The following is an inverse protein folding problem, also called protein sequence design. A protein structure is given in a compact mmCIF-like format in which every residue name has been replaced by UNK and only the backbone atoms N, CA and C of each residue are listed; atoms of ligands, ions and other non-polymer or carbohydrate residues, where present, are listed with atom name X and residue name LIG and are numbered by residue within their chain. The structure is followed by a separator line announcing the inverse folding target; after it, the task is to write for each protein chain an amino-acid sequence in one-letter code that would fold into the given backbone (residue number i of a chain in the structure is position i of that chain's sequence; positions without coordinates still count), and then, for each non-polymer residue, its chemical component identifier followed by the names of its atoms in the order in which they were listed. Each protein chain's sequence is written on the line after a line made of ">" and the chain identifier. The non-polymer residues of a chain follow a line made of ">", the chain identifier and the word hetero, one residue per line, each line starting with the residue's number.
data_IF_480797449641
#
_entry.id   IF_480797449641
#
_cell.length_a   1.000
_cell.length_b   1.000
_cell.length_c   1.000
_cell.angle_alpha   90.00
_cell.angle_beta   90.00
_cell.angle_gamma   90.00
#
_symmetry.space_group_name_H-M   'P 1'
#
loop_
_entity.id
_entity.type
_entity.pdbx_description
1 polymer ?
#
# COMPACT_ATOMS: atom_id res chain seq x y z
N UNK A 1 -20.02 -10.78 -8.19
CA UNK A 1 -18.76 -11.74 -7.90
C UNK A 1 -17.28 -10.96 -8.14
N UNK A 2 -16.73 -11.03 -6.93
CA UNK A 2 -15.67 -9.94 -6.45
C UNK A 2 -14.15 -10.42 -7.15
N UNK A 3 -14.51 -8.96 -7.78
CA UNK A 3 -12.76 -9.30 -8.24
C UNK A 3 -11.47 -9.50 -8.34
N UNK A 4 -10.66 -10.45 -8.94
CA UNK A 4 -9.00 -11.10 -8.02
C UNK A 4 -8.39 -9.42 -7.63
N UNK A 5 -8.82 -8.04 -8.67
CA UNK A 5 -8.06 -7.21 -7.98
C UNK A 5 -8.63 -6.34 -6.54
N UNK A 6 -10.35 -6.62 -6.54
CA UNK A 6 -10.85 -6.09 -4.96
C UNK A 6 -10.51 -7.02 -4.28
N UNK A 7 -10.13 -7.96 -4.34
CA UNK A 7 -9.36 -9.08 -3.00
C UNK A 7 -8.17 -8.78 -2.62
N UNK A 8 -7.52 -8.72 -3.72
CA UNK A 8 -6.26 -7.80 -3.81
C UNK A 8 -5.83 -6.87 -3.00
N UNK A 9 -6.88 -5.89 -3.32
CA UNK A 9 -7.35 -4.29 -2.44
C UNK A 9 -7.13 -4.55 -0.82
N UNK A 10 -8.26 -5.59 -1.02
CA UNK A 10 -8.40 -6.17 0.51
C UNK A 10 -7.12 -6.16 1.03
N UNK A 11 -6.33 -7.47 0.85
CA UNK A 11 -5.56 -7.93 1.26
C UNK A 11 -4.10 -6.93 1.22
N UNK A 12 -4.31 -5.85 0.44
CA UNK A 12 -3.38 -4.93 0.39
C UNK A 12 -3.65 -4.30 1.57
N UNK A 13 -4.72 -3.58 2.03
CA UNK A 13 -5.25 -3.09 3.55
C UNK A 13 -5.06 -3.50 4.58
N UNK A 14 -5.40 -4.96 4.46
CA UNK A 14 -5.48 -5.89 6.13
C UNK A 14 -3.59 -5.42 6.25
N UNK A 15 -2.75 -5.76 5.04
CA UNK A 15 -1.49 -6.17 5.34
C UNK A 15 -1.04 -4.43 5.93
N UNK A 16 -1.78 -3.19 5.95
CA UNK A 16 -1.29 -2.19 6.37
C UNK A 16 -1.92 -1.93 7.74
N UNK A 17 -3.02 -2.76 8.05
CA UNK A 17 -2.99 -3.16 9.29
C UNK A 17 -2.40 -3.62 9.92
N UNK A 18 -1.81 -4.03 9.40
CA UNK A 18 -0.70 -5.30 10.08
C UNK A 18 0.25 -4.85 10.35
N UNK A 19 0.44 -3.77 9.50
CA UNK A 19 2.16 -2.89 9.77
C UNK A 19 2.25 -2.33 10.94
N UNK A 20 0.85 -1.47 10.74
CA UNK A 20 0.94 -0.64 11.87
C UNK A 20 0.44 -0.97 13.06
N UNK A 21 0.22 -2.49 13.27
CA UNK A 21 -0.02 -2.79 14.58
C UNK A 21 1.74 -3.65 15.09
N UNK A 22 2.28 -3.47 14.10
CA UNK A 22 3.85 -3.98 14.20
C UNK A 22 3.79 -5.51 14.24
N UNK A 23 2.61 -5.92 13.19
CA UNK A 23 2.95 -7.35 13.38
C UNK A 23 3.30 -7.97 11.96
N UNK A 24 3.28 -6.82 10.83
CA UNK A 24 4.36 -6.97 9.86
C UNK A 24 5.21 -5.72 9.36
N UNK A 25 6.46 -6.10 8.91
CA UNK A 25 7.32 -4.95 8.30
C UNK A 25 7.45 -4.30 7.35
N UNK A 26 7.82 -2.92 7.28
CA UNK A 26 7.81 -2.42 5.98
C UNK A 26 8.17 -2.98 4.70
N UNK A 27 9.24 -4.64 4.71
CA UNK A 27 9.79 -5.03 3.54
C UNK A 27 8.81 -5.99 2.95
N UNK A 28 8.07 -6.89 3.94
CA UNK A 28 7.30 -7.94 4.20
C UNK A 28 5.97 -7.02 3.41
N UNK A 29 5.35 -5.85 3.55
CA UNK A 29 4.56 -5.12 3.17
C UNK A 29 4.45 -4.76 1.95
N UNK A 30 5.71 -4.24 1.37
CA UNK A 30 6.38 -3.68 0.13
C UNK A 30 6.28 -5.21 -1.00
N UNK A 31 6.95 -6.22 -0.59
CA UNK A 31 6.89 -7.09 -1.38
C UNK A 31 5.52 -7.84 -1.61
N UNK A 32 4.78 -8.04 -0.58
CA UNK A 32 3.36 -8.76 -0.85
C UNK A 32 2.85 -7.40 -2.10
N UNK A 33 2.68 -6.23 -1.34
CA UNK A 33 2.25 -5.16 -2.60
C UNK A 33 2.42 -5.37 -3.99
N UNK A 34 4.04 -5.85 -4.26
CA UNK A 34 4.55 -5.83 -5.71
C UNK A 34 3.66 -6.98 -6.74
N UNK A 35 3.53 -7.93 -5.75
CA UNK A 35 2.61 -9.39 -5.99
C UNK A 35 1.81 -9.65 -6.48
N UNK A 36 0.95 -8.13 -6.49
CA UNK A 36 -0.28 -8.05 -6.59
C UNK A 36 -1.05 -7.65 -7.97
N UNK A 37 -0.40 -8.30 -8.75
CA UNK A 37 -0.44 -8.01 -10.43
C UNK A 37 -1.85 -7.75 -11.20
N UNK A 38 -3.00 -8.67 -10.05
CA UNK A 38 -4.68 -8.11 -10.77
C UNK A 38 -4.74 -6.87 -10.37
N UNK A 39 -4.30 -6.49 -9.39
CA UNK A 39 -4.72 -5.30 -8.40
C UNK A 39 -4.23 -4.18 -9.75
N UNK A 40 -2.74 -3.74 -9.46
CA UNK A 40 -2.13 -3.03 -10.93
C UNK A 40 -2.38 -3.18 -11.85
N UNK A 41 -2.67 -4.46 -12.68
CA UNK A 41 -3.05 -4.47 -13.98
C UNK A 41 -4.66 -3.46 -14.34
N UNK A 42 -5.15 -4.14 -13.21
CA UNK A 42 -6.80 -3.57 -13.36
C UNK A 42 -6.60 -1.67 -12.87
N UNK A 43 -5.34 -0.85 -12.56
CA UNK A 43 -5.46 0.29 -12.52
C UNK A 43 -4.82 0.96 -13.22
N UNK A 44 -5.22 2.31 -13.77
CA UNK A 44 -4.35 3.02 -14.51
C UNK A 44 -2.74 3.15 -14.26
N UNK A 45 -1.32 2.99 -15.09
CA UNK A 45 -0.33 2.69 -14.74
C UNK A 45 0.43 3.78 -13.51
N UNK A 46 -0.53 4.89 -13.57
CA UNK A 46 -0.17 5.73 -12.65
C UNK A 46 -0.07 5.34 -11.06
N UNK A 47 -0.93 4.68 -10.90
CA UNK A 47 -1.39 3.97 -9.90
C UNK A 47 0.02 2.97 -9.33
N UNK A 48 0.17 2.42 -9.62
CA UNK A 48 1.42 1.43 -9.49
C UNK A 48 2.94 2.65 -9.20
N UNK A 49 3.21 3.31 -10.35
CA UNK A 49 4.07 4.54 -9.86
C UNK A 49 4.05 4.59 -8.44
N UNK A 50 2.98 5.52 -8.33
CA UNK A 50 2.81 6.38 -6.88
C UNK A 50 2.88 5.42 -5.88
N UNK A 51 1.87 3.94 -5.85
CA UNK A 51 2.71 3.14 -5.23
C UNK A 51 3.85 2.86 -4.73
N UNK A 52 4.58 2.27 -5.65
CA UNK A 52 6.04 1.53 -5.74
C UNK A 52 6.97 3.32 -5.11
N UNK A 53 6.61 4.06 -5.15
CA UNK A 53 6.94 5.12 -4.40
C UNK A 53 6.98 5.81 -2.93
N UNK A 54 5.18 5.23 -2.51
CA UNK A 54 5.47 5.28 -1.47
C UNK A 54 5.98 3.94 -0.40
N UNK A 55 5.73 3.04 -0.86
CA UNK A 55 6.65 1.70 -0.54
C UNK A 55 8.13 2.04 -0.05
N UNK A 56 9.12 2.71 -1.49
CA UNK A 56 10.23 2.62 -1.45
C UNK A 56 10.63 3.42 -0.02
N UNK A 57 9.62 4.20 0.12
CA UNK A 57 9.51 5.70 1.28
C UNK A 57 9.54 5.21 2.55
N UNK A 58 8.77 4.02 2.62
CA UNK A 58 8.44 3.43 3.37
C UNK A 58 9.49 2.40 4.23
N UNK A 59 10.01 1.78 3.36
CA UNK A 59 11.51 1.08 3.36
C UNK A 59 12.39 1.79 3.55
N UNK A 60 12.57 2.87 3.17
CA UNK A 60 13.44 4.07 3.52
C UNK A 60 13.52 4.40 5.22
N UNK A 61 12.48 4.72 5.63
CA UNK A 61 11.78 4.84 6.86
C UNK A 61 12.20 3.76 7.65
N UNK A 62 12.06 2.31 7.42
CA UNK A 62 12.23 1.53 8.46
C UNK A 62 13.81 1.64 8.63
N UNK A 63 14.77 1.97 8.27
CA UNK A 63 16.59 1.76 8.20
C UNK A 63 16.76 2.70 8.94
N UNK A 64 16.00 3.69 9.40
CA UNK A 64 16.23 4.68 10.12
C UNK A 64 15.59 4.69 11.43
N UNK A 65 16.45 4.44 12.68
CA UNK A 65 16.03 4.36 13.91
C UNK A 65 15.77 5.43 14.89
N UNK A 66 16.12 6.60 14.87
CA UNK A 66 16.33 7.43 15.89
C UNK A 66 15.18 8.40 15.98
N UNK A 67 14.06 8.30 16.28
CA UNK A 67 12.93 9.05 16.84
C UNK A 67 12.36 10.11 16.34
N UNK A 68 13.08 10.81 15.12
CA UNK A 68 12.37 11.23 14.20
C UNK A 68 11.38 10.73 12.49
N UNK A 69 11.65 9.91 12.30
CA UNK A 69 10.29 8.70 11.61
C UNK A 69 9.16 8.73 11.78
N UNK A 70 9.06 8.92 13.33
CA UNK A 70 7.26 8.70 14.00
C UNK A 70 6.45 9.89 13.23
N UNK A 71 6.46 10.67 13.01
CA UNK A 71 5.81 11.79 12.36
C UNK A 71 5.75 11.19 10.49
N UNK A 72 6.85 11.39 9.91
CA UNK A 72 7.13 10.73 8.54
C UNK A 72 6.88 9.00 7.93
N UNK A 73 6.65 8.38 9.06
CA UNK A 73 5.96 7.09 8.81
C UNK A 73 4.58 7.31 9.03
N UNK A 74 3.95 8.09 9.68
CA UNK A 74 2.46 8.35 10.15
C UNK A 74 2.05 8.91 8.77
N UNK A 75 2.57 9.87 8.22
CA UNK A 75 2.32 10.66 6.93
C UNK A 75 2.66 9.37 5.64
N UNK A 76 3.62 8.88 5.86
CA UNK A 76 3.14 7.99 4.51
C UNK A 76 2.26 6.81 5.01
N UNK A 77 2.10 6.05 6.02
CA UNK A 77 1.15 5.05 6.18
C UNK A 77 -0.46 6.17 5.68
N UNK A 78 -0.56 7.44 5.80
CA UNK A 78 -2.03 8.24 5.88
C UNK A 78 -2.18 7.86 3.95
N UNK A 79 -0.98 8.61 3.50
CA UNK A 79 -0.60 8.34 2.16
C UNK A 79 -0.69 6.94 1.07
N UNK A 80 -0.86 5.85 1.83
CA UNK A 80 -0.88 4.13 1.52
C UNK A 80 -2.44 4.28 2.05
N UNK A 81 -2.74 4.84 3.06
CA UNK A 81 -4.67 4.62 3.22
C UNK A 81 -5.57 5.61 2.27
N UNK A 82 -4.69 6.68 1.61
CA UNK A 82 -5.87 8.03 1.02
C UNK A 82 -5.29 6.86 -0.42
N UNK A 83 -4.05 6.55 -0.92
CA UNK A 83 -4.23 5.76 -2.10
C UNK A 83 -5.18 4.70 -2.33
N UNK A 84 -5.20 3.75 -1.21
CA UNK A 84 -5.92 2.75 -0.90
C UNK A 84 -7.65 2.87 -1.05
N UNK A 85 -8.27 4.21 -0.82
CA UNK A 85 -9.84 4.74 -0.90
C UNK A 85 -9.63 5.24 -2.45
N UNK A 86 -8.28 5.69 -3.38
CA UNK A 86 -8.59 5.69 -4.69
C UNK A 86 -8.49 4.72 -5.06
N UNK A 87 -7.98 3.47 -4.98
CA UNK A 87 -7.77 2.48 -6.04
C UNK A 87 -9.29 1.79 -5.99
N UNK A 88 -9.73 1.72 -4.60
CA UNK A 88 -10.95 1.27 -4.61
C UNK A 88 -12.31 1.80 -5.51
N UNK A 89 -12.34 3.16 -5.27
CA UNK A 89 -12.89 3.84 -5.88
C UNK A 89 -13.04 3.89 -7.45
N UNK A 90 -10.96 3.87 -8.24
CA UNK A 90 -11.09 3.30 -9.27
C UNK A 90 -11.70 2.06 -10.07
N UNK A 91 -11.98 0.97 -9.36
CA UNK A 91 -12.10 -0.21 -9.54
C UNK A 91 -13.53 -0.03 -9.54
N UNK A 92 -14.15 0.52 -8.45
CA UNK A 92 -15.89 0.28 -8.70
C UNK A 92 -15.95 1.08 -9.69
N UNK A 93 -15.53 2.24 -9.71
CA UNK A 93 -16.58 3.13 -11.06
C UNK A 93 -15.67 2.64 -12.33
N UNK A 94 -15.02 1.30 -12.82
CA UNK A 94 -14.63 0.39 -14.45
C UNK A 94 -15.78 -0.76 -13.70
N UNK A 95 -16.10 -1.38 -12.59
CA UNK A 95 -17.11 -2.09 -12.32
C UNK A 95 -18.23 -2.34 -13.04
#
# INVERSE_FOLDING_TARGET
>A
MQTAALRQLGALQDGLDHFEAGHMDAAALSQQARSYTDLLGALPPQFQEVLLQLLDRLESSALFDEESCSFSRKDLVDSLRLWLKKADARLSATA
#
